data_IF_980004697048
#
_entry.id   IF_980004697048
#
_cell.length_a   1.000
_cell.length_b   1.000
_cell.length_c   1.000
_cell.angle_alpha   90.00
_cell.angle_beta   90.00
_cell.angle_gamma   90.00
#
_symmetry.space_group_name_H-M   'P 1'
#
loop_
_entity.id
_entity.type
_entity.pdbx_description
1 polymer ?
#
# COMPACT_ATOMS: atom_id res chain seq x y z
N UNK A 1 7.05 16.94 -17.87
CA UNK A 1 7.25 16.62 -16.16
C UNK A 1 6.13 15.38 -16.48
N UNK A 2 6.77 14.06 -17.69
CA UNK A 2 5.83 12.75 -18.12
C UNK A 2 6.72 11.89 -17.28
N UNK A 3 7.59 11.95 -16.53
CA UNK A 3 8.99 11.22 -15.80
C UNK A 3 8.85 10.82 -14.49
N UNK A 4 8.25 12.28 -13.57
CA UNK A 4 7.66 12.08 -12.33
C UNK A 4 6.46 11.13 -12.43
N UNK A 5 5.40 11.06 -13.15
CA UNK A 5 4.47 10.16 -13.23
C UNK A 5 4.64 8.92 -13.32
N UNK A 6 5.69 8.20 -13.66
CA UNK A 6 6.14 7.04 -14.05
C UNK A 6 6.51 7.22 -12.22
N UNK A 7 7.48 7.21 -12.03
CA UNK A 7 7.86 6.92 -10.40
C UNK A 7 6.65 6.92 -9.38
N UNK A 8 5.63 7.82 -10.07
CA UNK A 8 4.49 7.53 -8.91
C UNK A 8 3.84 6.08 -8.89
N UNK A 9 4.14 5.58 -10.45
CA UNK A 9 3.46 4.22 -10.65
C UNK A 9 3.89 2.74 -9.27
N UNK A 10 4.88 3.62 -8.53
CA UNK A 10 5.31 2.90 -7.60
C UNK A 10 4.11 2.50 -6.53
N UNK A 11 2.94 3.13 -6.61
CA UNK A 11 1.87 2.56 -5.28
C UNK A 11 0.76 2.87 -6.70
N UNK A 12 0.48 2.17 -7.37
CA UNK A 12 -0.46 1.77 -8.45
C UNK A 12 -1.55 0.76 -8.18
N UNK A 13 -2.05 0.94 -6.77
CA UNK A 13 -2.97 0.00 -6.45
C UNK A 13 -4.20 -0.50 -7.66
N UNK A 14 -4.28 0.74 -8.46
CA UNK A 14 -5.31 0.39 -9.83
C UNK A 14 -4.70 -0.39 -10.62
N UNK A 15 -3.51 -0.44 -11.33
CA UNK A 15 -2.52 -1.61 -11.56
C UNK A 15 -2.77 -2.80 -11.55
N UNK A 16 -2.83 -2.97 -9.72
CA UNK A 16 -2.77 -4.15 -8.92
C UNK A 16 -4.46 -5.24 -8.95
N UNK A 17 -5.08 -4.22 -8.95
CA UNK A 17 -6.83 -4.50 -8.65
C UNK A 17 -7.25 -5.18 -9.95
N UNK A 18 -6.63 -4.21 -11.33
CA UNK A 18 -7.12 -4.61 -12.31
C UNK A 18 -6.36 -6.31 -13.03
N UNK A 19 -5.59 -6.36 -12.60
CA UNK A 19 -4.77 -7.95 -12.91
C UNK A 19 -5.20 -9.42 -12.22
N UNK A 20 -6.11 -8.64 -10.86
CA UNK A 20 -6.27 -9.66 -9.86
C UNK A 20 -7.91 -10.27 -10.43
N UNK A 21 -8.41 -10.09 -11.43
CA UNK A 21 -9.67 -10.11 -12.22
C UNK A 21 -9.55 -11.80 -12.38
N UNK A 22 -8.63 -12.64 -12.44
CA UNK A 22 -8.66 -13.66 -12.60
C UNK A 22 -8.26 -14.79 -11.88
N UNK A 23 -9.12 -15.77 -11.08
CA UNK A 23 -8.82 -16.93 -10.83
C UNK A 23 -8.64 -17.06 -9.45
N UNK A 24 -7.93 -15.82 -9.23
CA UNK A 24 -7.03 -16.21 -7.66
C UNK A 24 -7.20 -15.24 -6.68
N UNK A 25 -8.53 -14.91 -6.16
CA UNK A 25 -8.63 -13.32 -5.76
C UNK A 25 -8.09 -13.66 -4.40
N UNK A 26 -7.36 -14.64 -3.88
CA UNK A 26 -7.14 -14.42 -2.84
C UNK A 26 -5.48 -14.04 -2.67
N UNK A 27 -4.96 -14.46 -3.96
CA UNK A 27 -3.38 -14.07 -4.23
C UNK A 27 -3.30 -12.36 -4.41
N UNK A 28 -4.60 -11.71 -5.38
CA UNK A 28 -4.76 -10.68 -5.79
C UNK A 28 -5.02 -9.50 -4.19
N UNK A 29 -5.06 -10.06 -3.35
CA UNK A 29 -6.02 -9.57 -2.24
C UNK A 29 -4.45 -9.17 -1.57
N UNK A 30 -3.66 -10.42 -1.29
CA UNK A 30 -2.71 -10.21 -0.51
C UNK A 30 -1.84 -9.39 -1.17
N UNK A 31 -1.48 -9.34 -2.35
CA UNK A 31 -0.61 -8.45 -3.39
C UNK A 31 -0.99 -6.59 -3.08
N UNK A 32 -2.13 -6.77 -2.91
CA UNK A 32 -3.01 -5.11 -2.61
C UNK A 32 -3.00 -4.84 -1.26
N UNK A 33 -2.85 -5.93 -0.43
CA UNK A 33 -3.03 -5.67 1.33
C UNK A 33 -1.38 -5.11 1.84
N UNK A 34 -0.25 -6.20 0.84
CA UNK A 34 0.99 -5.51 1.11
C UNK A 34 1.26 -4.32 0.66
N UNK A 35 1.03 -4.16 -0.50
CA UNK A 35 1.17 -2.60 -1.35
C UNK A 35 0.37 -1.55 -0.37
N UNK A 36 -0.51 -1.77 -0.09
CA UNK A 36 -1.56 -0.68 1.62
C UNK A 36 -0.44 -0.66 2.16
N UNK A 37 0.08 -1.57 2.73
CA UNK A 37 1.36 -1.43 4.12
C UNK A 37 2.50 -0.87 3.39
N UNK A 38 3.02 -0.99 2.78
CA UNK A 38 4.35 0.36 2.03
C UNK A 38 3.50 1.91 2.05
N UNK A 39 2.01 2.01 1.96
CA UNK A 39 1.67 3.64 1.71
C UNK A 39 1.29 3.79 2.70
N UNK A 40 0.92 3.01 3.98
CA UNK A 40 1.25 3.24 5.20
C UNK A 40 2.22 3.66 5.93
N UNK A 41 3.06 2.92 5.48
CA UNK A 41 4.76 3.24 6.37
C UNK A 41 5.49 4.51 5.02
N UNK A 42 5.08 4.44 4.33
CA UNK A 42 5.42 5.58 3.26
C UNK A 42 5.02 7.02 3.73
N UNK A 43 3.81 7.18 3.97
CA UNK A 43 3.15 8.38 4.84
C UNK A 43 3.47 8.52 6.09
N UNK A 44 3.98 7.21 6.98
CA UNK A 44 4.55 7.53 7.79
C UNK A 44 6.10 7.90 8.27
N UNK A 45 6.75 7.63 7.16
CA UNK A 45 8.21 7.92 6.96
C UNK A 45 8.23 9.65 6.57
N UNK A 46 7.23 9.81 5.88
CA UNK A 46 6.99 11.14 5.36
C UNK A 46 6.62 12.31 6.34
N UNK A 47 5.84 11.87 7.50
CA UNK A 47 5.51 12.80 8.61
C UNK A 47 6.65 12.54 9.58
N UNK A 48 7.40 11.32 9.66
CA UNK A 48 8.52 11.66 10.41
C UNK A 48 10.24 12.91 9.60
N UNK A 49 9.53 12.90 8.49
CA UNK A 49 10.70 13.73 7.77
C UNK A 49 9.93 15.31 8.41
N UNK A 50 8.50 15.18 7.72
CA UNK A 50 7.94 16.42 7.98
C UNK A 50 7.88 17.02 9.72
N UNK A 51 8.24 16.55 10.45
CA UNK A 51 8.55 16.66 12.13
C UNK A 51 9.26 17.27 12.74
N UNK A 52 10.24 17.23 11.67
CA UNK A 52 11.96 17.68 11.49
C UNK A 52 11.67 19.19 11.73
N UNK A 53 12.15 19.93 12.71
CA UNK A 53 12.06 21.62 13.13
C UNK A 53 12.41 22.34 11.80
N UNK A 54 11.44 23.27 10.76
CA UNK A 54 11.27 23.72 9.58
C UNK A 54 12.32 23.32 8.90
N UNK A 55 11.65 23.64 7.78
CA UNK A 55 12.66 23.70 6.14
C UNK A 55 13.34 24.95 6.76
N UNK A 56 14.63 23.72 6.72
CA UNK A 56 16.14 24.71 7.00
C UNK A 56 16.17 25.74 5.78
N UNK A 57 16.21 26.53 5.69
CA UNK A 57 16.73 27.84 4.54
C UNK A 57 17.59 27.14 3.71
N UNK A 58 17.95 25.70 3.94
CA UNK A 58 18.98 25.11 2.98
C UNK A 58 18.34 24.12 2.44
N UNK A 59 17.11 23.37 2.81
CA UNK A 59 16.21 22.21 2.10
C UNK A 59 15.58 22.59 0.71
N UNK A 60 16.19 22.10 -0.04
CA UNK A 60 15.76 22.54 -1.86
C UNK A 60 14.68 21.69 -2.35
N UNK A 61 14.23 21.52 -3.29
CA UNK A 61 13.30 21.25 -3.70
C UNK A 61 13.30 19.67 -4.28
N UNK A 62 14.78 19.97 -4.72
CA UNK A 62 15.81 18.58 -5.40
C UNK A 62 15.70 17.33 -4.00
N UNK A 63 16.40 18.30 -2.75
CA UNK A 63 16.23 17.01 -1.44
C UNK A 63 14.79 16.69 -1.06
N UNK A 64 13.83 17.30 -1.11
CA UNK A 64 12.29 16.82 -0.64
C UNK A 64 12.13 15.77 -1.87
N UNK A 65 12.33 16.01 -3.51
CA UNK A 65 12.22 15.17 -4.25
C UNK A 65 12.85 13.98 -4.09
N UNK A 66 14.56 13.91 -3.45
CA UNK A 66 14.99 12.89 -3.81
C UNK A 66 14.45 11.94 -2.13
N UNK A 67 14.17 12.96 -0.68
CA UNK A 67 13.56 12.00 0.05
C UNK A 67 12.18 11.32 0.08
N UNK A 68 11.58 11.69 -0.70
CA UNK A 68 10.27 10.72 -1.29
C UNK A 68 10.76 10.10 -2.09
N UNK A 69 11.85 9.95 -3.15
CA UNK A 69 11.80 8.83 -4.07
C UNK A 69 12.49 7.53 -2.79
N UNK A 70 13.50 7.85 -2.12
CA UNK A 70 14.05 7.42 -0.92
C UNK A 70 13.26 6.28 -0.11
N UNK A 71 12.13 7.20 0.51
CA UNK A 71 11.01 7.05 1.40
C UNK A 71 10.11 5.90 1.14
N UNK A 72 9.74 5.89 -0.27
CA UNK A 72 9.16 5.21 -1.53
C UNK A 72 9.92 3.73 -1.24
N UNK A 73 11.16 3.64 -1.80
CA UNK A 73 11.77 2.27 -1.71
C UNK A 73 11.75 1.64 -0.54
N UNK A 74 12.14 2.40 0.62
CA UNK A 74 12.51 1.93 2.15
C UNK A 74 11.27 1.63 2.03
N UNK A 75 9.95 2.18 2.17
CA UNK A 75 8.61 1.63 2.48
C UNK A 75 8.31 0.18 1.83
N UNK A 76 8.70 -0.07 0.47
CA UNK A 76 7.95 -1.40 0.13
C UNK A 76 9.18 -2.66 0.40
N UNK A 77 10.47 -1.91 1.22
CA UNK A 77 11.45 -2.86 1.71
C UNK A 77 11.55 -3.35 2.87
N UNK A 78 10.61 -2.57 3.62
CA UNK A 78 9.95 -2.33 5.26
C UNK A 78 8.81 -3.17 5.14
N UNK A 79 7.64 -2.87 4.20
CA UNK A 79 6.24 -3.75 4.15
C UNK A 79 6.86 -5.25 3.94
N UNK A 80 7.98 -5.52 3.13
CA UNK A 80 8.03 -7.02 2.85
C UNK A 80 9.09 -7.72 3.66
N UNK A 81 10.02 -7.00 4.15
CA UNK A 81 10.99 -7.55 5.37
C UNK A 81 10.15 -7.41 6.87
N UNK A 82 9.79 -6.38 7.30
CA UNK A 82 8.97 -6.16 8.51
C UNK A 82 7.35 -6.30 8.28
N UNK A 83 6.78 -7.53 9.06
CA UNK A 83 5.13 -7.40 8.79
C UNK A 83 4.89 -6.81 10.00
N UNK A 84 3.80 -5.61 9.73
CA UNK A 84 3.44 -4.47 11.01
C UNK A 84 2.23 -4.99 10.69
N UNK A 85 1.47 -6.03 10.75
CA UNK A 85 0.09 -6.54 10.63
C UNK A 85 -1.31 -5.92 10.26
N UNK A 86 -0.49 -5.05 9.11
CA UNK A 86 -1.74 -4.13 8.53
C UNK A 86 -2.23 -5.04 7.02
N UNK A 87 -1.77 -5.67 6.74
CA UNK A 87 -1.75 -6.56 5.49
C UNK A 87 -2.21 -7.67 5.94
N UNK A 88 -2.15 -8.11 7.31
CA UNK A 88 -3.20 -9.37 7.44
C UNK A 88 -4.34 -8.83 8.17
N UNK A 89 -4.75 -7.57 8.71
CA UNK A 89 -5.63 -7.08 9.26
C UNK A 89 -6.64 -7.38 8.19
N UNK A 90 -6.20 -6.74 7.12
CA UNK A 90 -6.84 -6.02 5.72
C UNK A 90 -7.39 -7.71 5.25
N UNK A 91 -6.38 -8.72 5.02
CA UNK A 91 -6.68 -10.26 4.69
C UNK A 91 -7.75 -10.68 5.76
N UNK A 92 -7.73 -10.55 6.68
CA UNK A 92 -8.50 -11.28 7.53
C UNK A 92 -10.25 -10.53 7.32
N UNK A 93 -10.03 -9.21 7.52
CA UNK A 93 -11.19 -8.33 7.26
C UNK A 93 -11.94 -8.89 6.02
N UNK A 94 -11.64 -9.16 5.30
CA UNK A 94 -12.13 -9.26 3.98
C UNK A 94 -11.99 -10.44 3.27
N UNK A 95 -11.56 -11.62 4.01
CA UNK A 95 -11.93 -13.54 4.21
C UNK A 95 -12.76 -13.58 4.85
N UNK A 96 -12.92 -12.89 6.23
CA UNK A 96 -13.99 -13.30 6.87
C UNK A 96 -14.91 -12.70 6.21
N UNK A 97 -15.30 -11.55 5.45
CA UNK A 97 -16.28 -10.95 4.84
C UNK A 97 -17.00 -11.46 4.07
N UNK A 98 -15.94 -12.49 3.50
CA UNK A 98 -16.40 -13.31 2.07
C UNK A 98 -16.84 -14.66 2.81
N UNK A 99 -16.66 -15.32 4.09
CA UNK A 99 -17.35 -16.36 4.12
C UNK A 99 -18.66 -16.37 4.68
N UNK A 100 -18.85 -14.89 5.73
CA UNK A 100 -20.23 -14.53 5.96
C UNK A 100 -21.18 -14.44 4.96
N UNK A 101 -20.82 -14.10 3.76
CA UNK A 101 -21.53 -13.85 2.32
C UNK A 101 -21.94 -15.26 1.75
N UNK A 102 -21.24 -16.14 1.74
CA UNK A 102 -21.18 -17.20 0.94
C UNK A 102 -22.33 -17.60 1.55
N UNK A 103 -21.97 -17.91 3.20
CA UNK A 103 -23.22 -18.98 4.16
C UNK A 103 -25.10 -18.07 3.68
N UNK A 104 -24.97 -16.90 3.72
CA UNK A 104 -26.18 -16.33 4.06
C UNK A 104 -26.77 -16.50 2.17
N UNK A 105 -25.82 -17.15 1.38
CA UNK A 105 -26.48 -17.29 0.09
C UNK A 105 -26.92 -18.47 -0.18
N UNK A 106 -26.14 -19.66 0.89
CA UNK A 106 -26.34 -21.09 0.67
C UNK A 106 -27.88 -21.63 1.73
N UNK A 107 -28.01 -20.25 2.07
CA UNK A 107 -29.34 -20.24 3.60
C UNK A 107 -31.11 -20.01 2.96
N UNK A 108 -30.81 -19.21 1.54
CA UNK A 108 -31.85 -19.03 0.81
C UNK A 108 -32.03 -19.98 -0.32
N UNK A 109 -31.54 -21.13 -0.29
CA UNK A 109 -31.70 -21.95 -1.61
C UNK A 109 -32.03 -23.36 -0.93
N UNK A 110 -32.50 -23.23 0.38
CA UNK A 110 -33.17 -24.58 1.08
C UNK A 110 -34.28 -24.36 1.99
#
# INVERSE_FOLDING_TARGET
>A
MDNISKITKAFDLKTILSNSKDNNKDKGLKEVAEEFESLFINEMLKRATSAKLAKTILTSDAEETYTSILNQERAKILAKKHNFGIAEALMKQFSTKNSINKNLINKNIE
#
